data_IF_203941634059
#
_entry.id   IF_203941634059
#
_cell.length_a   1.000
_cell.length_b   1.000
_cell.length_c   1.000
_cell.angle_alpha   90.00
_cell.angle_beta   90.00
_cell.angle_gamma   90.00
#
_symmetry.space_group_name_H-M   'P 1'
#
loop_
_entity.id
_entity.type
_entity.pdbx_description
1 polymer ?
#
# COMPACT_ATOMS: atom_id res chain seq x y z
N UNK A 1 23.47 10.34 7.34
CA UNK A 1 23.92 10.32 5.83
C UNK A 1 23.12 8.55 5.74
N UNK A 2 22.22 8.45 4.66
CA UNK A 2 21.94 7.99 4.12
C UNK A 2 22.63 7.29 2.92
N UNK A 3 23.27 6.35 3.12
CA UNK A 3 23.81 5.34 1.48
C UNK A 3 23.07 5.09 1.08
N UNK A 4 22.93 5.49 -0.05
CA UNK A 4 22.11 4.59 -1.08
C UNK A 4 23.04 3.72 -2.09
N UNK A 5 22.97 2.32 -1.91
CA UNK A 5 23.76 1.22 -2.12
C UNK A 5 23.11 0.36 -3.72
N UNK A 6 22.81 0.88 -4.56
CA UNK A 6 22.43 0.75 -6.05
C UNK A 6 23.53 -1.11 -6.46
N UNK A 7 22.83 -1.91 -6.23
CA UNK A 7 23.28 -3.17 -6.32
C UNK A 7 22.80 -3.76 -7.91
N UNK A 8 23.62 -3.84 -8.87
CA UNK A 8 23.62 -3.89 -10.15
C UNK A 8 23.02 -5.26 -10.25
N UNK A 9 21.62 -5.85 -10.39
CA UNK A 9 21.16 -7.20 -10.84
C UNK A 9 20.96 -7.36 -12.56
N UNK A 10 21.78 -7.61 -12.98
CA UNK A 10 21.95 -8.28 -14.29
C UNK A 10 21.81 -7.77 -15.47
N UNK A 11 22.43 -7.42 -16.26
CA UNK A 11 22.96 -6.42 -17.53
C UNK A 11 22.13 -7.78 -18.24
N UNK A 12 20.89 -7.29 -18.79
CA UNK A 12 20.52 -7.17 -20.02
C UNK A 12 19.19 -5.92 -20.75
N UNK A 13 19.70 -5.31 -21.61
CA UNK A 13 18.76 -4.87 -22.31
C UNK A 13 17.78 -3.90 -21.38
N UNK A 14 18.29 -2.58 -21.14
CA UNK A 14 17.58 -1.46 -20.56
C UNK A 14 16.08 -0.90 -20.20
N UNK A 15 15.75 -1.29 -18.82
CA UNK A 15 15.08 -0.97 -18.06
C UNK A 15 14.87 -1.00 -17.09
N UNK A 16 15.32 -0.32 -15.66
CA UNK A 16 15.88 -0.75 -14.70
C UNK A 16 14.14 -1.21 -13.56
N UNK A 17 14.09 -2.33 -12.96
CA UNK A 17 13.39 -3.17 -12.15
C UNK A 17 13.74 -3.25 -10.86
N UNK A 18 12.75 -2.56 -9.96
CA UNK A 18 13.42 -1.59 -8.72
C UNK A 18 12.74 -3.06 -7.71
N UNK A 19 13.73 -3.90 -6.85
CA UNK A 19 13.62 -4.22 -5.80
C UNK A 19 14.22 -4.12 -4.47
N UNK A 20 13.24 -3.75 -3.79
CA UNK A 20 13.64 -3.16 -2.39
C UNK A 20 13.99 -4.69 -1.56
N UNK A 21 15.00 -4.74 -1.40
CA UNK A 21 15.92 -5.78 -0.15
C UNK A 21 16.66 -5.21 0.52
N UNK A 22 15.80 -6.07 1.84
CA UNK A 22 16.69 -5.57 3.31
C UNK A 22 17.75 -6.83 3.05
N UNK A 23 19.05 -6.55 2.97
CA UNK A 23 19.91 -8.02 3.25
C UNK A 23 20.33 -7.75 4.70
N UNK A 24 20.94 -8.94 4.57
CA UNK A 24 21.28 -9.18 6.36
C UNK A 24 22.49 -8.99 6.33
N UNK A 25 23.41 -8.45 7.00
CA UNK A 25 25.01 -8.74 6.46
C UNK A 25 25.77 -9.20 7.90
N UNK A 26 26.07 -9.41 8.41
CA UNK A 26 27.13 -10.80 9.03
C UNK A 26 27.94 -10.25 9.86
N UNK A 27 27.71 -9.78 11.14
CA UNK A 27 28.58 -9.96 12.37
C UNK A 27 30.26 -8.91 12.47
N UNK A 28 30.23 -7.78 13.00
CA UNK A 28 31.19 -7.44 13.50
C UNK A 28 30.29 -7.16 14.74
N UNK A 29 30.55 -7.08 15.48
CA UNK A 29 30.14 -6.93 17.21
C UNK A 29 30.31 -5.73 17.48
N UNK A 30 29.45 -5.12 18.23
CA UNK A 30 29.28 -4.14 19.96
C UNK A 30 27.86 -3.96 19.82
N UNK A 31 27.64 -4.13 20.75
CA UNK A 31 25.98 -3.58 21.30
C UNK A 31 24.94 -4.99 20.74
N UNK A 32 25.11 -6.36 21.77
CA UNK A 32 24.16 -7.19 22.29
C UNK A 32 23.99 -6.13 23.17
N UNK A 33 22.70 -5.45 23.12
CA UNK A 33 21.62 -5.26 24.44
C UNK A 33 19.98 -5.22 24.07
N UNK A 34 19.88 -4.96 22.84
CA UNK A 34 18.46 -4.42 21.85
C UNK A 34 17.41 -5.33 21.17
N UNK A 35 17.23 -6.51 21.49
CA UNK A 35 16.51 -6.97 21.05
C UNK A 35 16.04 -7.99 21.48
N UNK A 36 15.92 -7.78 23.05
CA UNK A 36 14.55 -9.18 23.92
C UNK A 36 13.86 -8.18 24.40
N UNK A 37 13.59 -6.33 24.04
CA UNK A 37 12.70 -5.84 24.77
C UNK A 37 11.57 -5.13 24.12
N UNK A 38 11.40 -5.66 22.77
CA UNK A 38 10.37 -5.62 21.90
C UNK A 38 9.10 -6.61 22.15
N UNK A 39 9.41 -7.63 22.63
CA UNK A 39 8.46 -8.65 23.08
C UNK A 39 7.67 -8.38 24.31
N UNK A 40 8.15 -7.30 24.98
CA UNK A 40 7.89 -6.46 26.22
C UNK A 40 7.33 -5.25 25.94
N UNK A 41 7.07 -4.78 25.00
CA UNK A 41 6.40 -3.51 24.57
C UNK A 41 4.98 -3.66 24.66
N UNK A 42 4.53 -5.25 23.95
CA UNK A 42 3.15 -5.37 23.75
C UNK A 42 2.19 -4.98 24.96
N UNK A 43 3.21 -5.19 26.50
CA UNK A 43 2.03 -5.15 27.70
C UNK A 43 2.40 -3.58 28.11
N UNK A 44 3.25 -2.52 28.06
CA UNK A 44 3.77 -1.37 28.42
C UNK A 44 2.86 -0.38 28.21
N UNK A 45 2.44 -0.07 27.06
CA UNK A 45 0.92 0.73 26.39
C UNK A 45 -0.08 0.27 26.80
N UNK A 46 -0.73 -0.63 27.58
CA UNK A 46 -2.33 -0.69 27.98
C UNK A 46 -2.58 -0.31 28.84
N UNK A 47 -1.07 -0.22 30.26
CA UNK A 47 -1.52 0.31 31.41
C UNK A 47 -0.70 1.86 32.03
N UNK A 48 -0.57 2.26 31.08
CA UNK A 48 0.14 4.00 30.98
C UNK A 48 -1.02 5.08 31.41
N UNK A 49 -0.75 5.62 32.49
CA UNK A 49 -2.14 6.75 32.68
C UNK A 49 -1.46 7.71 31.62
N UNK A 50 -2.05 7.86 30.80
CA UNK A 50 -2.04 9.03 29.68
C UNK A 50 -2.44 10.23 30.66
N UNK A 51 -1.80 11.50 30.28
CA UNK A 51 -2.20 12.45 30.84
C UNK A 51 -3.58 12.71 31.06
N UNK A 52 -4.22 13.60 32.10
CA UNK A 52 -5.63 14.08 31.76
C UNK A 52 -6.09 15.16 30.66
N UNK A 53 -7.00 14.03 30.05
CA UNK A 53 -7.35 14.74 28.72
C UNK A 53 -6.98 14.48 27.23
N UNK A 54 -6.15 13.60 27.33
CA UNK A 54 -5.81 12.83 25.98
C UNK A 54 -7.07 12.11 25.51
N UNK A 55 -7.91 12.33 24.58
CA UNK A 55 -8.80 11.29 24.17
C UNK A 55 -8.43 9.67 23.95
N UNK A 56 -8.75 9.08 24.67
CA UNK A 56 -7.84 7.93 24.56
C UNK A 56 -8.90 6.88 23.16
N UNK A 57 -8.15 7.17 22.33
CA UNK A 57 -8.22 6.39 20.91
C UNK A 57 -9.13 5.24 21.25
N UNK A 58 -10.20 4.52 21.56
CA UNK A 58 -10.43 3.11 21.83
C UNK A 58 -10.81 2.41 20.64
N UNK A 59 -9.42 2.34 19.91
CA UNK A 59 -9.41 1.19 18.68
C UNK A 59 -9.28 -0.28 18.99
N UNK A 60 -10.89 -0.71 18.57
CA UNK A 60 -11.11 -2.31 18.75
C UNK A 60 -10.54 -2.62 17.40
N UNK A 61 -9.41 -3.09 17.40
CA UNK A 61 -8.76 -3.94 16.55
C UNK A 61 -9.62 -5.48 16.46
N UNK A 62 -11.03 -5.53 15.28
CA UNK A 62 -11.29 -6.73 15.42
C UNK A 62 -10.04 -7.83 15.04
N UNK A 63 -10.09 -8.91 15.47
CA UNK A 63 -8.99 -9.92 15.46
C UNK A 63 -9.28 -10.90 14.65
N UNK A 64 -10.21 -10.49 13.41
CA UNK A 64 -10.34 -11.30 12.57
C UNK A 64 -9.51 -11.06 11.31
N UNK A 65 -8.75 -10.05 10.97
CA UNK A 65 -7.92 -9.87 9.83
C UNK A 65 -6.96 -10.56 9.91
N UNK A 66 -6.44 -11.22 8.64
CA UNK A 66 -5.47 -12.25 8.53
C UNK A 66 -4.17 -11.31 8.15
N UNK A 67 -3.12 -11.49 8.98
CA UNK A 67 -2.02 -10.90 8.90
C UNK A 67 -1.32 -11.15 7.01
N UNK A 68 -1.15 -9.98 6.47
CA UNK A 68 -0.55 -10.07 5.24
C UNK A 68 0.78 -9.71 5.31
N UNK A 69 2.06 -10.73 4.77
CA UNK A 69 3.26 -10.33 4.71
C UNK A 69 3.58 -9.36 4.08
N UNK A 70 4.40 -7.82 4.33
CA UNK A 70 4.93 -7.42 3.03
C UNK A 70 6.30 -7.55 3.15
N UNK A 71 7.19 -7.94 3.02
CA UNK A 71 8.58 -7.92 3.15
C UNK A 71 9.46 -7.92 2.12
N UNK A 72 8.62 -8.18 1.22
CA UNK A 72 8.92 -7.84 -0.47
C UNK A 72 8.20 -7.59 -1.39
N UNK A 73 7.54 -6.22 -1.49
CA UNK A 73 6.71 -5.60 -2.32
C UNK A 73 7.34 -5.56 -3.37
N UNK A 74 6.52 -5.88 -5.24
CA UNK A 74 7.15 -6.08 -6.36
C UNK A 74 5.96 -4.72 -6.73
N UNK A 75 6.75 -3.76 -7.16
CA UNK A 75 6.42 -3.01 -8.03
C UNK A 75 6.27 -3.10 -9.88
N UNK A 76 5.11 -3.70 -10.37
CA UNK A 76 5.02 -3.83 -11.52
C UNK A 76 4.22 -2.45 -12.70
N UNK A 77 4.70 -1.87 -13.56
CA UNK A 77 4.28 -1.07 -14.34
C UNK A 77 2.80 -1.90 -15.10
N UNK A 78 1.59 -0.77 -14.98
CA UNK A 78 0.52 -1.95 -15.54
C UNK A 78 0.47 -2.28 -16.97
N UNK A 79 1.02 -0.90 -17.64
CA UNK A 79 1.24 -1.14 -19.14
C UNK A 79 2.34 -1.89 -19.93
N UNK A 80 3.13 -2.41 -18.93
CA UNK A 80 4.10 -3.78 -19.18
C UNK A 80 3.31 -5.09 -19.17
N UNK A 81 2.35 -5.94 -20.22
CA UNK A 81 1.98 -7.07 -19.89
C UNK A 81 3.23 -8.07 -19.72
N UNK A 82 4.65 -8.22 -20.25
CA UNK A 82 5.80 -9.13 -20.10
C UNK A 82 6.32 -8.81 -18.35
N UNK A 83 6.28 -7.76 -17.64
CA UNK A 83 6.65 -7.82 -16.72
C UNK A 83 6.00 -8.74 -15.40
N UNK A 84 4.31 -8.00 -15.98
CA UNK A 84 2.86 -9.07 -15.09
C UNK A 84 3.21 -10.47 -15.60
N UNK A 85 3.52 -10.77 -16.60
CA UNK A 85 3.28 -12.37 -16.82
C UNK A 85 4.55 -12.92 -15.67
N UNK A 86 5.45 -12.45 -15.59
CA UNK A 86 6.67 -12.74 -14.82
C UNK A 86 6.43 -12.86 -13.28
N UNK A 87 5.03 -12.10 -12.67
CA UNK A 87 4.85 -12.24 -11.20
C UNK A 87 4.99 -13.57 -10.76
N UNK A 88 4.23 -14.61 -10.95
CA UNK A 88 3.83 -15.82 -10.39
C UNK A 88 5.18 -16.67 -10.43
N UNK A 89 6.61 -16.54 -11.32
CA UNK A 89 7.58 -17.30 -10.96
C UNK A 89 8.42 -16.33 -10.05
N UNK A 90 7.89 -15.53 -9.44
CA UNK A 90 8.65 -14.65 -8.70
C UNK A 90 8.12 -14.90 -6.84
N UNK A 91 9.31 -14.78 -5.91
CA UNK A 91 8.67 -15.15 -5.01
C UNK A 91 8.69 -13.78 -3.82
N UNK A 92 8.10 -13.48 -4.49
CA UNK A 92 7.54 -12.19 -3.71
C UNK A 92 6.02 -12.52 -2.42
N UNK A 93 6.09 -11.61 -1.59
CA UNK A 93 4.73 -11.21 -0.77
C UNK A 93 3.67 -10.45 -1.37
N UNK A 94 3.80 -9.58 -2.31
CA UNK A 94 3.21 -8.45 -2.43
C UNK A 94 3.24 -8.03 -3.85
N UNK A 95 3.05 -8.04 -4.88
CA UNK A 95 2.66 -7.74 -6.29
C UNK A 95 1.93 -6.39 -6.51
N UNK A 96 2.27 -5.29 -6.90
CA UNK A 96 1.62 -3.97 -6.90
C UNK A 96 1.90 -3.51 -8.25
N UNK A 97 0.23 -3.71 -8.93
CA UNK A 97 0.29 -2.98 -10.24
C UNK A 97 -0.03 -1.47 -10.44
N UNK A 98 1.23 -1.10 -11.10
CA UNK A 98 1.47 0.34 -10.40
C UNK A 98 0.98 1.33 -12.07
N UNK A 99 0.02 2.55 -11.51
CA UNK A 99 -0.67 3.04 -12.55
C UNK A 99 -0.15 4.59 -12.74
N UNK A 100 0.37 4.35 -11.33
CA UNK A 100 1.23 6.39 -10.85
C UNK A 100 2.73 6.33 -11.97
N UNK A 101 3.68 6.32 -11.32
CA UNK A 101 5.18 6.96 -11.87
C UNK A 101 5.65 6.31 -12.06
N UNK A 102 5.31 4.63 -12.42
CA UNK A 102 6.31 3.75 -13.29
C UNK A 102 5.45 3.70 -14.85
N UNK A 103 3.97 4.52 -14.58
CA UNK A 103 3.48 4.52 -16.25
C UNK A 103 3.46 5.69 -16.68
N UNK A 104 4.04 6.18 -18.45
CA UNK A 104 3.36 7.25 -19.42
C UNK A 104 2.27 7.73 -19.41
N UNK A 105 2.41 9.26 -19.16
CA UNK A 105 0.72 10.12 -18.90
C UNK A 105 -0.12 9.64 -20.30
N UNK A 106 0.65 9.11 -21.42
CA UNK A 106 0.20 8.95 -22.41
C UNK A 106 -0.59 7.43 -22.80
N UNK A 107 -0.02 6.16 -21.89
CA UNK A 107 -0.67 5.13 -21.29
C UNK A 107 -1.21 4.95 -20.13
N UNK A 108 -1.83 5.90 -19.31
CA UNK A 108 -2.64 5.14 -18.01
C UNK A 108 -3.80 4.93 -18.83
N UNK A 109 -4.50 5.02 -19.10
CA UNK A 109 -5.71 4.52 -20.45
C UNK A 109 -5.60 2.82 -20.45
N UNK A 110 -4.47 2.67 -21.24
CA UNK A 110 -3.84 1.52 -21.26
C UNK A 110 -3.80 0.59 -20.32
N UNK A 111 -3.11 1.08 -19.00
CA UNK A 111 -2.57 0.59 -17.34
C UNK A 111 -3.98 0.21 -16.97
N UNK A 112 -5.06 0.92 -16.72
CA UNK A 112 -6.19 0.53 -16.02
C UNK A 112 -7.04 -0.40 -16.44
N UNK A 113 -6.49 -0.82 -18.16
CA UNK A 113 -7.63 -1.45 -18.68
C UNK A 113 -7.15 -2.54 -18.33
N UNK A 114 -5.87 -2.89 -18.86
CA UNK A 114 -4.78 -4.36 -18.46
C UNK A 114 -4.94 -4.56 -16.94
N UNK A 115 -5.10 -3.88 -15.87
CA UNK A 115 -5.35 -3.95 -14.46
C UNK A 115 -6.37 -4.71 -14.45
N UNK A 116 -7.46 -4.25 -14.98
CA UNK A 116 -9.03 -4.64 -14.88
C UNK A 116 -8.49 -6.27 -15.45
N UNK A 117 -8.09 -6.24 -16.78
CA UNK A 117 -8.13 -7.86 -17.38
C UNK A 117 -6.90 -8.43 -16.27
N UNK A 118 -5.76 -7.83 -15.80
CA UNK A 118 -5.24 -9.18 -15.06
C UNK A 118 -5.85 -9.29 -13.37
N UNK A 119 -6.38 -8.39 -13.23
CA UNK A 119 -7.43 -8.57 -11.41
C UNK A 119 -8.28 -10.24 -12.33
N UNK A 120 -8.63 -10.02 -13.50
CA UNK A 120 -9.95 -10.74 -13.48
C UNK A 120 -9.12 -12.49 -14.19
N UNK A 121 -8.30 -12.18 -14.74
CA UNK A 121 -7.46 -13.61 -16.03
C UNK A 121 -6.36 -14.01 -15.31
N UNK A 122 -5.47 -13.27 -13.93
CA UNK A 122 -4.39 -13.74 -13.89
C UNK A 122 -4.26 -14.35 -12.43
N UNK A 123 -3.47 -15.31 -12.27
CA UNK A 123 -2.79 -15.65 -10.87
C UNK A 123 -1.86 -15.43 -10.25
N UNK A 124 -1.82 -14.87 -9.74
CA UNK A 124 -0.82 -14.00 -8.87
C UNK A 124 0.19 -15.28 -8.09
N UNK A 125 -0.59 -16.69 -7.57
CA UNK A 125 -0.03 -17.52 -6.64
C UNK A 125 -0.59 -17.20 -5.37
N UNK A 126 0.85 -17.12 -4.75
CA UNK A 126 0.64 -16.96 -3.55
C UNK A 126 0.71 -15.19 -3.08
N UNK A 127 1.05 -14.90 -3.97
CA UNK A 127 1.76 -12.65 -3.99
C UNK A 127 0.21 -12.40 -3.83
N UNK A 128 -0.03 -11.26 -3.00
CA UNK A 128 -1.01 -10.49 -2.46
C UNK A 128 -1.08 -9.73 -3.86
N UNK A 129 -2.41 -9.39 -4.70
CA UNK A 129 -2.51 -8.49 -5.72
C UNK A 129 -2.81 -7.34 -4.93
N UNK A 130 -2.11 -6.38 -5.36
CA UNK A 130 -2.29 -4.64 -5.16
C UNK A 130 -2.22 -3.78 -6.38
N UNK A 131 -2.74 -2.65 -5.81
CA UNK A 131 -2.84 -1.87 -7.28
C UNK A 131 -2.15 -0.80 -6.59
N UNK A 132 -1.53 0.86 -7.23
CA UNK A 132 -1.37 1.86 -6.93
C UNK A 132 -2.42 2.30 -7.79
N UNK A 133 -2.90 3.08 -7.40
CA UNK A 133 -3.55 4.42 -8.44
C UNK A 133 -2.75 5.89 -8.32
N UNK A 134 -3.00 6.79 -8.97
CA UNK A 134 -2.65 7.98 -9.06
C UNK A 134 -3.04 8.99 -8.14
N UNK A 135 -2.30 9.94 -7.60
CA UNK A 135 -2.26 10.55 -6.61
C UNK A 135 -3.80 11.29 -6.39
N UNK A 136 -4.56 12.09 -6.04
CA UNK A 136 -5.46 13.10 -6.08
C UNK A 136 -5.03 14.10 -6.57
N UNK A 137 -4.07 14.67 -6.76
CA UNK A 137 -3.42 16.19 -6.57
C UNK A 137 -2.96 15.79 -8.09
N UNK A 138 -3.02 14.67 -9.28
CA UNK A 138 -3.06 14.76 -10.08
C UNK A 138 -4.01 14.66 -11.23
N UNK A 139 -5.73 14.68 -10.63
CA UNK A 139 -6.42 14.85 -11.40
C UNK A 139 -6.76 13.30 -11.87
N UNK A 140 -6.42 12.41 -12.02
CA UNK A 140 -6.55 10.69 -12.63
C UNK A 140 -6.65 10.06 -11.93
N UNK A 141 -6.76 10.29 -10.31
CA UNK A 141 -7.06 9.25 -9.51
C UNK A 141 -8.59 8.37 -9.58
N UNK A 142 -9.46 10.00 -9.81
CA UNK A 142 -10.97 9.40 -9.61
C UNK A 142 -11.65 8.44 -11.28
N UNK A 143 -10.72 8.70 -12.34
CA UNK A 143 -10.85 7.49 -13.45
C UNK A 143 -9.74 6.47 -13.04
N UNK A 144 -8.65 5.97 -12.24
CA UNK A 144 -8.53 5.11 -12.03
C UNK A 144 -9.49 4.11 -11.17
N UNK A 145 -10.17 5.26 -10.46
CA UNK A 145 -11.22 4.50 -9.35
C UNK A 145 -12.41 4.12 -9.94
N UNK A 146 -12.70 4.58 -11.03
CA UNK A 146 -13.77 4.35 -11.79
C UNK A 146 -13.49 2.96 -12.77
N UNK A 147 -12.70 2.90 -13.20
CA UNK A 147 -12.45 2.23 -13.78
C UNK A 147 -11.74 0.57 -13.52
N UNK A 148 -11.17 0.88 -12.02
CA UNK A 148 -10.93 -0.39 -11.60
C UNK A 148 -11.74 -1.07 -10.31
N UNK A 149 -12.40 -0.42 -10.37
CA UNK A 149 -14.03 -0.98 -9.02
C UNK A 149 -15.10 -1.45 -10.16
N UNK A 150 -15.04 -1.06 -11.41
CA UNK A 150 -15.70 -1.58 -12.41
C UNK A 150 -15.24 -3.38 -12.62
N UNK A 151 -14.42 -3.95 -12.44
CA UNK A 151 -13.53 -5.16 -12.14
C UNK A 151 -14.77 -6.05 -11.63
N UNK A 152 -14.83 -7.17 -12.29
CA UNK A 152 -15.34 -8.34 -11.53
C UNK A 152 -15.01 -8.96 -10.53
N UNK A 153 -13.07 -8.96 -10.16
CA UNK A 153 -12.35 -8.88 -9.19
C UNK A 153 -11.54 -7.62 -8.71
N UNK A 154 -11.71 -7.24 -7.41
CA UNK A 154 -11.12 -6.59 -7.12
C UNK A 154 -9.92 -6.77 -6.35
N UNK A 155 -8.99 -6.10 -6.43
CA UNK A 155 -7.53 -6.27 -5.79
C UNK A 155 -7.58 -6.41 -4.08
N UNK A 156 -6.96 -6.89 -3.75
CA UNK A 156 -6.57 -7.41 -2.38
C UNK A 156 -6.32 -6.24 -1.55
N UNK A 157 -5.47 -5.20 -2.00
CA UNK A 157 -5.06 -3.69 -1.10
C UNK A 157 -4.56 -3.02 -2.63
N UNK A 158 -5.78 -1.66 -1.88
CA UNK A 158 -5.39 -0.41 -3.10
C UNK A 158 -4.02 0.98 -2.26
N UNK A 159 -3.43 1.17 -2.82
CA UNK A 159 -2.54 2.39 -2.45
C UNK A 159 -2.75 3.20 -3.19
N UNK A 160 -2.43 4.49 -2.34
CA UNK A 160 -3.09 6.01 -2.59
C UNK A 160 -1.70 6.79 -2.61
N UNK A 161 -0.89 7.53 -3.53
CA UNK A 161 0.65 7.98 -3.50
C UNK A 161 -0.01 9.54 -2.96
N UNK A 162 1.13 9.89 -2.87
CA UNK A 162 1.59 11.12 -2.65
C UNK A 162 0.23 12.01 -1.57
N UNK A 163 -0.27 11.09 -0.38
CA UNK A 163 -1.26 11.57 0.48
C UNK A 163 -0.65 12.90 1.30
N UNK A 164 -1.28 13.93 1.20
CA UNK A 164 -0.93 15.10 1.84
C UNK A 164 -1.65 16.18 3.24
N UNK A 165 -3.16 15.41 2.81
CA UNK A 165 -3.77 16.08 4.25
C UNK A 165 -5.03 14.91 4.44
N UNK A 166 -6.18 15.61 5.01
CA UNK A 166 -6.51 14.69 5.14
C UNK A 166 -7.81 14.50 4.51
N UNK A 167 -8.18 15.59 3.56
CA UNK A 167 -9.01 15.79 2.92
C UNK A 167 -9.11 14.79 1.71
N UNK A 168 -7.74 14.37 1.05
CA UNK A 168 -7.77 13.64 0.12
C UNK A 168 -7.72 12.04 0.48
N UNK A 169 -8.10 11.72 1.87
CA UNK A 169 -8.58 10.38 2.32
C UNK A 169 -9.90 10.42 2.63
N UNK A 170 -10.38 11.32 3.00
CA UNK A 170 -11.84 11.36 2.54
C UNK A 170 -12.23 11.55 1.41
N UNK A 171 -11.51 12.15 0.03
CA UNK A 171 -12.23 11.86 -0.90
C UNK A 171 -11.46 10.72 -1.34
N UNK A 172 -10.67 10.08 -1.24
CA UNK A 172 -10.53 8.82 -1.83
C UNK A 172 -11.69 8.06 -1.38
N UNK A 173 -11.65 7.99 0.00
CA UNK A 173 -12.87 7.13 0.42
C UNK A 173 -14.59 7.03 0.02
N UNK A 174 -14.89 8.70 -0.72
CA UNK A 174 -16.31 8.93 -1.11
C UNK A 174 -15.83 8.56 -2.38
N UNK A 175 -15.22 8.50 -3.09
CA UNK A 175 -14.89 8.21 -4.63
C UNK A 175 -15.03 6.90 -4.46
N UNK A 176 -14.68 5.85 -3.80
CA UNK A 176 -14.56 4.65 -4.13
C UNK A 176 -15.53 4.17 -3.89
N UNK A 177 -16.75 4.61 -2.46
CA UNK A 177 -17.95 4.47 -2.48
C UNK A 177 -18.37 4.33 -3.96
N UNK A 178 -18.38 5.71 -4.11
CA UNK A 178 -19.40 5.96 -5.16
C UNK A 178 -19.25 5.14 -6.33
N UNK A 179 -18.01 5.04 -6.64
CA UNK A 179 -17.70 4.02 -8.06
C UNK A 179 -18.12 2.38 -6.91
N UNK A 180 -17.98 2.09 -6.07
CA UNK A 180 -18.35 0.85 -5.97
C UNK A 180 -19.82 0.17 -6.01
N UNK A 181 -20.62 1.13 -6.04
CA UNK A 181 -22.03 1.01 -6.94
C UNK A 181 -22.93 0.21 -5.91
N UNK A 182 -22.22 -0.12 -4.47
CA UNK A 182 -23.62 -0.79 -4.15
C UNK A 182 -23.39 -2.14 -3.73
N UNK A 183 -22.27 -2.78 -4.35
CA UNK A 183 -21.47 -3.54 -4.20
C UNK A 183 -21.02 -4.46 -2.92
N UNK A 184 -21.67 -5.62 -2.37
CA UNK A 184 -21.27 -5.75 -1.34
C UNK A 184 -19.82 -6.79 -1.57
N UNK A 185 -19.21 -5.36 0.05
CA UNK A 185 -17.44 -6.31 -0.16
C UNK A 185 -17.33 -7.69 1.32
N UNK A 186 -17.00 -8.72 0.78
CA UNK A 186 -17.10 -9.70 1.91
C UNK A 186 -15.79 -9.77 2.90
N UNK A 187 -15.05 -9.14 2.13
CA UNK A 187 -13.84 -8.31 3.30
C UNK A 187 -13.48 -6.96 3.10
N UNK A 188 -13.24 -6.09 4.34
CA UNK A 188 -12.88 -4.70 3.85
C UNK A 188 -11.49 -4.48 3.07
N UNK A 189 -11.83 -3.50 2.26
CA UNK A 189 -10.73 -3.63 1.64
C UNK A 189 -9.55 -2.80 1.78
N UNK A 190 -8.21 -3.63 1.90
CA UNK A 190 -7.17 -3.33 2.58
C UNK A 190 -6.82 -2.01 1.44
N UNK A 191 -5.85 -0.94 2.34
CA UNK A 191 -5.95 0.30 2.32
C UNK A 191 -4.14 0.78 2.51
N UNK A 192 -3.54 1.51 1.53
CA UNK A 192 -2.36 1.99 2.07
C UNK A 192 -2.19 3.21 1.69
N UNK A 193 -2.13 4.34 2.64
CA UNK A 193 -1.73 5.47 1.93
C UNK A 193 -0.16 5.89 2.00
N UNK A 194 0.18 6.48 1.22
CA UNK A 194 1.94 6.72 0.96
C UNK A 194 1.84 8.18 1.02
N UNK A 195 3.04 8.66 2.07
CA UNK A 195 3.20 10.12 3.11
C UNK A 195 4.80 10.09 2.29
N UNK A 196 4.87 10.59 1.20
CA UNK A 196 6.31 10.68 0.36
C UNK A 196 6.17 12.33 0.22
N UNK A 197 5.56 12.82 0.94
CA UNK A 197 5.84 14.50 1.03
C UNK A 197 6.35 15.22 2.14
N UNK A 198 6.96 16.27 2.02
CA UNK A 198 7.13 17.00 3.23
C UNK A 198 6.17 17.59 3.99
N UNK A 199 5.03 17.46 3.19
CA UNK A 199 3.60 18.15 3.81
C UNK A 199 3.07 16.95 4.29
N UNK A 200 3.16 15.38 3.95
CA UNK A 200 2.17 14.48 4.20
C UNK A 200 3.06 14.38 5.81
N UNK A 201 4.28 13.86 5.60
CA UNK A 201 5.00 14.05 6.82
C UNK A 201 4.36 14.88 7.80
N UNK A 202 4.69 16.05 7.89
CA UNK A 202 3.86 17.32 8.73
C UNK A 202 2.75 17.02 9.29
N UNK A 203 2.21 15.98 8.28
CA UNK A 203 0.22 16.10 9.01
C UNK A 203 0.31 14.54 8.85
N UNK A 204 1.08 13.91 9.01
CA UNK A 204 0.97 12.24 9.05
C UNK A 204 0.23 11.69 10.37
N UNK A 205 0.27 12.15 11.85
CA UNK A 205 -0.89 11.97 12.57
C UNK A 205 -1.86 12.18 12.22
N UNK A 206 -2.59 13.43 11.41
CA UNK A 206 -3.82 13.69 10.97
C UNK A 206 -4.32 12.60 10.25
N UNK A 207 -3.57 12.51 9.20
CA UNK A 207 -4.00 11.15 8.28
C UNK A 207 -4.28 10.20 8.36
N UNK A 208 -3.14 9.65 9.41
CA UNK A 208 -3.21 8.30 10.27
C UNK A 208 -4.68 8.14 10.87
N UNK A 209 -5.48 9.14 11.75
CA UNK A 209 -6.52 9.23 12.51
C UNK A 209 -7.43 9.55 11.72
N UNK A 210 -7.75 10.34 10.22
CA UNK A 210 -8.68 9.98 9.37
C UNK A 210 -8.81 8.79 8.84
N UNK A 211 -7.46 8.58 8.12
CA UNK A 211 -7.91 6.75 7.60
C UNK A 211 -8.41 5.77 8.67
N UNK A 212 -8.14 5.90 9.77
CA UNK A 212 -8.69 4.73 10.82
C UNK A 212 -9.98 5.59 11.04
N UNK A 213 -10.54 6.13 10.92
CA UNK A 213 -11.64 6.97 11.20
C UNK A 213 -12.63 6.31 10.25
N UNK A 214 -12.51 6.84 8.82
CA UNK A 214 -12.94 5.73 7.74
C UNK A 214 -12.85 4.97 7.27
N UNK A 215 -11.84 3.99 7.54
CA UNK A 215 -11.87 3.07 7.37
C UNK A 215 -13.39 1.93 8.41
N UNK A 216 -13.60 2.27 9.04
CA UNK A 216 -14.76 2.27 10.29
C UNK A 216 -16.08 2.40 9.25
N UNK A 217 -16.13 3.49 8.76
CA UNK A 217 -17.65 3.48 8.54
C UNK A 217 -17.35 3.23 6.66
N UNK A 218 -16.49 2.71 6.25
CA UNK A 218 -16.63 2.65 4.34
C UNK A 218 -15.69 1.53 3.93
N UNK A 219 -15.99 0.55 5.05
CA UNK A 219 -15.37 -1.19 4.65
C UNK A 219 -13.73 -0.90 4.24
N UNK A 220 -12.91 0.16 4.43
CA UNK A 220 -11.49 0.52 4.13
C UNK A 220 -10.74 -0.09 5.10
N UNK A 221 -9.86 -0.84 5.36
CA UNK A 221 -8.87 -1.32 6.42
C UNK A 221 -7.29 -0.37 6.08
N UNK A 222 -6.68 0.06 6.96
CA UNK A 222 -5.94 0.87 6.99
C UNK A 222 -4.90 -0.37 7.56
N UNK A 223 -4.37 -0.80 6.64
CA UNK A 223 -3.34 -2.27 7.01
C UNK A 223 -1.69 -1.87 7.12
N UNK A 224 -1.83 -0.73 6.52
CA UNK A 224 -0.12 0.10 6.67
C UNK A 224 -0.32 1.43 6.31
N UNK A 225 1.20 2.02 6.41
CA UNK A 225 1.60 3.02 6.29
C UNK A 225 2.44 2.74 5.17
N UNK A 226 3.12 3.28 4.20
CA UNK A 226 4.46 3.83 3.59
C UNK A 226 5.32 5.24 2.85
#
# INVERSE_FOLDING_TARGET
MWYQRLTPALKCGAQSIYVFQRTPQPKIGCCCWWVYELCQWKSVLVDSPLPAGVPKLSYRFTSSHKYVPRRAVLYVPADDEKKIRKIPSLNVDCAVLDCEDGVALNRKREARLTIVKTLEEFDFGHAEKCVRINSVSSGLAEEDLQVLLQSKTLPSSMMLPKVENVEEIRWFSDKFLHHLKGRTLVEPMNFIPFVETAMGLLNFKAVCEEALRTGSQHRLLLVSLL
#
